data_IF_559755071432
#
_entry.id   IF_559755071432
#
_cell.length_a   1.000
_cell.length_b   1.000
_cell.length_c   1.000
_cell.angle_alpha   90.00
_cell.angle_beta   90.00
_cell.angle_gamma   90.00
#
_symmetry.space_group_name_H-M   'P 1'
#
loop_
_entity.id
_entity.type
_entity.pdbx_description
1 polymer ?
#
# COMPACT_ATOMS: atom_id res chain seq x y z
N UNK A 1 29.25 -56.92 -20.28
CA UNK A 1 27.76 -57.05 -20.76
C UNK A 1 26.81 -57.47 -19.67
N UNK A 2 25.97 -55.83 -19.49
CA UNK A 2 25.42 -56.10 -18.18
C UNK A 2 23.79 -56.98 -19.19
N UNK A 3 23.22 -57.66 -18.15
CA UNK A 3 22.10 -58.25 -18.84
C UNK A 3 21.25 -57.23 -18.25
N UNK A 4 20.49 -56.53 -19.90
CA UNK A 4 19.45 -55.88 -19.64
C UNK A 4 18.33 -56.94 -19.34
N UNK A 5 17.51 -57.60 -18.33
CA UNK A 5 16.50 -58.88 -18.37
C UNK A 5 15.16 -58.25 -17.62
N UNK A 6 14.68 -58.44 -18.83
CA UNK A 6 12.80 -58.50 -18.54
C UNK A 6 12.64 -59.76 -18.55
N UNK A 7 11.98 -60.37 -17.34
CA UNK A 7 11.70 -61.28 -16.70
C UNK A 7 10.36 -61.24 -16.21
N UNK A 8 9.52 -62.83 -16.17
CA UNK A 8 8.16 -62.92 -15.75
C UNK A 8 8.53 -64.01 -14.46
N UNK A 9 8.21 -62.69 -13.03
CA UNK A 9 7.94 -63.10 -11.75
C UNK A 9 6.56 -64.08 -11.25
N UNK A 10 6.34 -65.43 -10.95
CA UNK A 10 5.27 -65.69 -10.59
C UNK A 10 5.40 -65.31 -9.40
N UNK A 11 3.94 -64.38 -8.53
CA UNK A 11 3.31 -64.06 -7.68
C UNK A 11 2.10 -64.75 -7.13
N UNK A 12 2.37 -65.69 -6.28
CA UNK A 12 1.20 -66.74 -6.03
C UNK A 12 0.54 -67.06 -7.33
N UNK A 13 -0.83 -67.04 -7.83
CA UNK A 13 -1.80 -67.41 -9.00
C UNK A 13 -1.74 -66.61 -10.12
N UNK A 14 -0.66 -65.21 -9.73
CA UNK A 14 -0.44 -64.38 -10.66
C UNK A 14 0.90 -64.09 -11.38
N UNK A 15 1.21 -63.57 -12.49
CA UNK A 15 2.28 -63.43 -13.08
C UNK A 15 2.72 -61.88 -12.72
N UNK A 16 4.11 -61.14 -12.91
CA UNK A 16 4.10 -60.15 -12.82
C UNK A 16 5.46 -59.91 -14.14
N UNK A 17 5.28 -58.88 -14.91
CA UNK A 17 6.81 -58.56 -15.85
C UNK A 17 7.48 -58.10 -14.62
N UNK A 18 8.84 -57.99 -14.79
CA UNK A 18 9.81 -57.17 -14.25
C UNK A 18 10.97 -56.69 -15.14
N UNK A 19 10.60 -55.51 -15.07
CA UNK A 19 11.93 -54.70 -16.29
C UNK A 19 12.98 -54.29 -15.30
N UNK A 20 14.13 -54.67 -15.34
CA UNK A 20 15.42 -54.44 -14.25
C UNK A 20 16.38 -53.66 -15.74
N UNK A 21 16.63 -52.69 -15.74
CA UNK A 21 17.77 -51.78 -16.18
C UNK A 21 18.47 -50.58 -14.94
N UNK A 22 19.79 -50.14 -15.53
CA UNK A 22 20.84 -49.76 -15.21
C UNK A 22 20.57 -48.11 -15.44
N UNK A 23 19.96 -47.60 -16.55
CA UNK A 23 19.96 -46.29 -17.02
C UNK A 23 17.82 -45.67 -16.99
N UNK A 24 18.06 -44.48 -17.60
CA UNK A 24 16.91 -44.10 -17.42
C UNK A 24 15.74 -44.90 -19.01
N UNK A 25 14.84 -45.54 -18.56
CA UNK A 25 14.31 -46.16 -19.14
C UNK A 25 12.98 -45.26 -19.69
N UNK A 26 13.01 -45.57 -21.38
CA UNK A 26 11.88 -45.03 -22.14
C UNK A 26 10.93 -45.42 -22.87
N UNK A 27 9.95 -46.07 -22.14
CA UNK A 27 8.76 -47.41 -22.77
C UNK A 27 7.77 -46.42 -23.85
N UNK A 28 7.67 -46.78 -25.08
CA UNK A 28 6.74 -46.19 -25.97
C UNK A 28 5.83 -47.18 -26.49
N UNK A 29 4.54 -46.88 -25.74
CA UNK A 29 3.35 -47.44 -26.32
C UNK A 29 2.78 -47.15 -26.95
N UNK A 30 2.42 -47.25 -28.35
CA UNK A 30 1.48 -46.72 -29.18
C UNK A 30 -0.31 -47.60 -29.02
N UNK A 31 -0.29 -48.12 -28.16
CA UNK A 31 -1.37 -48.40 -28.05
C UNK A 31 -2.02 -48.42 -26.84
N UNK A 32 -2.75 -48.95 -25.92
CA UNK A 32 -3.42 -49.02 -24.34
C UNK A 32 -2.86 -49.66 -23.67
N UNK A 33 -1.76 -50.80 -24.06
CA UNK A 33 -1.12 -51.91 -23.26
C UNK A 33 -0.72 -51.66 -21.86
N UNK A 34 0.50 -50.12 -22.30
CA UNK A 34 0.89 -50.22 -20.92
C UNK A 34 -0.04 -49.70 -19.65
N UNK A 35 -1.58 -48.96 -20.04
CA UNK A 35 -2.21 -48.76 -19.48
C UNK A 35 -3.07 -50.01 -18.69
N UNK A 36 -3.18 -51.19 -19.64
CA UNK A 36 -3.76 -52.54 -19.31
C UNK A 36 -3.26 -53.49 -18.40
N UNK A 37 -2.02 -52.94 -18.15
CA UNK A 37 -1.26 -53.89 -17.77
C UNK A 37 -0.47 -53.57 -16.89
N UNK A 38 -0.89 -52.48 -16.09
CA UNK A 38 -0.86 -51.11 -14.72
C UNK A 38 0.59 -50.56 -14.76
N UNK A 39 1.35 -50.88 -16.02
CA UNK A 39 2.56 -50.05 -15.87
C UNK A 39 2.44 -48.67 -15.54
N UNK A 40 2.54 -48.22 -14.34
CA UNK A 40 3.14 -46.87 -13.62
C UNK A 40 4.20 -46.69 -13.35
N UNK A 41 4.54 -45.70 -13.43
CA UNK A 41 6.13 -44.68 -12.90
C UNK A 41 5.66 -44.99 -11.60
N UNK A 42 6.89 -45.16 -11.11
CA UNK A 42 7.17 -45.44 -9.21
C UNK A 42 7.33 -44.30 -8.98
N UNK A 43 6.45 -42.90 -8.51
CA UNK A 43 6.97 -41.82 -8.39
C UNK A 43 7.28 -41.82 -7.13
N UNK A 44 8.59 -41.52 -6.40
CA UNK A 44 9.04 -40.93 -5.13
C UNK A 44 8.20 -40.30 -4.66
N UNK A 45 7.25 -40.40 -3.62
CA UNK A 45 6.65 -40.30 -3.14
C UNK A 45 6.71 -38.30 -2.24
N UNK A 46 6.70 -37.52 -2.54
CA UNK A 46 7.06 -36.54 -1.71
C UNK A 46 6.72 -36.42 -0.16
N UNK A 47 5.87 -37.24 0.02
CA UNK A 47 5.52 -37.82 1.41
C UNK A 47 6.61 -37.81 2.47
N UNK A 48 7.78 -38.28 2.05
CA UNK A 48 9.15 -38.60 3.22
C UNK A 48 9.24 -37.56 3.59
N UNK A 49 9.51 -35.96 3.32
CA UNK A 49 11.27 -35.54 2.70
C UNK A 49 10.33 -34.08 3.54
N UNK A 50 8.89 -33.93 3.91
CA UNK A 50 8.86 -32.57 4.55
C UNK A 50 8.29 -32.75 5.79
N UNK A 51 8.73 -32.96 6.81
CA UNK A 51 9.30 -33.97 8.17
C UNK A 51 9.22 -31.65 8.94
N UNK A 52 7.69 -31.85 9.12
CA UNK A 52 7.47 -30.40 10.12
C UNK A 52 8.50 -30.50 11.47
N UNK A 53 8.98 -29.38 11.63
CA UNK A 53 9.97 -29.30 12.59
C UNK A 53 9.66 -29.48 13.92
N UNK A 54 10.10 -30.05 14.90
CA UNK A 54 9.54 -30.81 16.13
C UNK A 54 9.04 -30.00 16.73
N UNK A 55 9.61 -28.41 16.72
CA UNK A 55 8.82 -27.81 17.16
C UNK A 55 7.56 -27.11 17.34
N UNK A 56 7.44 -27.19 15.90
CA UNK A 56 5.75 -26.90 15.06
C UNK A 56 5.04 -28.14 15.75
N UNK A 57 5.02 -29.55 15.68
CA UNK A 57 4.64 -30.67 16.00
C UNK A 57 4.57 -30.47 17.46
N UNK A 58 5.29 -29.68 18.12
CA UNK A 58 5.31 -30.37 19.61
C UNK A 58 4.32 -29.29 20.25
N UNK A 59 4.19 -28.35 19.16
CA UNK A 59 3.24 -26.45 19.72
C UNK A 59 2.59 -26.01 18.19
N UNK A 60 2.04 -26.40 18.00
CA UNK A 60 0.92 -26.03 16.95
C UNK A 60 0.62 -24.53 16.84
N UNK A 61 0.48 -23.85 18.07
CA UNK A 61 0.79 -22.35 18.46
C UNK A 61 1.93 -21.88 18.19
N UNK A 62 3.08 -22.07 18.00
CA UNK A 62 4.29 -21.53 17.21
C UNK A 62 3.71 -20.78 16.27
N UNK A 63 2.73 -21.46 15.42
CA UNK A 63 2.63 -21.14 13.86
C UNK A 63 1.43 -19.78 14.25
N UNK A 64 0.61 -19.98 15.28
CA UNK A 64 -0.34 -19.08 15.60
C UNK A 64 0.24 -17.81 15.97
N UNK A 65 1.63 -17.99 16.95
CA UNK A 65 2.02 -17.15 17.50
C UNK A 65 3.11 -16.34 16.82
N UNK A 66 2.92 -16.88 15.40
CA UNK A 66 4.40 -16.21 14.24
C UNK A 66 5.22 -16.49 14.64
N UNK A 67 5.99 -17.60 15.99
CA UNK A 67 7.74 -18.66 15.98
C UNK A 67 7.95 -19.08 15.19
N UNK A 68 8.29 -18.69 13.98
CA UNK A 68 8.75 -19.52 13.43
C UNK A 68 10.69 -19.41 13.60
N UNK A 69 10.92 -20.41 14.33
CA UNK A 69 12.00 -20.24 14.49
C UNK A 69 13.08 -20.87 13.34
N UNK A 70 13.59 -20.53 13.41
CA UNK A 70 14.85 -20.74 12.51
C UNK A 70 16.70 -20.64 12.85
N UNK A 71 16.85 -22.11 13.57
CA UNK A 71 18.25 -22.13 14.48
C UNK A 71 19.32 -22.21 13.35
N UNK A 72 19.10 -21.88 11.75
CA UNK A 72 20.34 -21.70 10.76
C UNK A 72 19.25 -20.96 9.54
N UNK A 73 20.38 -19.60 9.43
CA UNK A 73 20.18 -18.67 8.19
C UNK A 73 21.17 -18.55 7.19
N UNK A 74 20.54 -18.78 6.08
CA UNK A 74 20.84 -19.12 4.80
C UNK A 74 20.83 -17.41 4.03
N UNK A 75 21.93 -17.08 3.67
CA UNK A 75 21.69 -16.19 2.19
C UNK A 75 20.98 -16.73 1.38
N UNK A 76 20.01 -15.71 0.82
CA UNK A 76 19.45 -16.60 -0.72
C UNK A 76 19.91 -15.75 -1.83
N UNK A 77 20.69 -14.77 -1.91
CA UNK A 77 21.38 -14.05 -2.67
C UNK A 77 22.87 -14.26 -2.57
N UNK A 78 23.98 -14.59 -3.83
CA UNK A 78 25.75 -15.19 -3.55
C UNK A 78 25.92 -13.57 -3.77
N UNK A 79 27.03 -13.30 -3.08
CA UNK A 79 28.13 -13.12 -3.79
C UNK A 79 29.00 -13.33 -4.37
N UNK A 80 29.62 -12.61 -5.33
CA UNK A 80 31.28 -13.03 -6.65
C UNK A 80 31.77 -13.63 -5.65
N UNK A 81 32.63 -12.54 -4.62
CA UNK A 81 33.64 -12.47 -3.85
C UNK A 81 33.50 -12.12 -2.21
N UNK A 82 33.50 -13.10 -1.92
CA UNK A 82 33.45 -12.72 -0.20
C UNK A 82 34.07 -11.82 0.42
N UNK A 83 35.42 -11.64 0.06
CA UNK A 83 36.30 -10.55 0.42
C UNK A 83 36.29 -8.86 0.01
N UNK A 84 35.07 -8.76 -1.34
CA UNK A 84 34.23 -7.57 -1.75
C UNK A 84 33.29 -6.81 -1.39
N UNK A 85 33.26 -5.60 -1.59
CA UNK A 85 32.38 -4.69 -1.06
C UNK A 85 31.01 -5.60 -1.26
N UNK A 86 29.78 -5.85 -0.92
CA UNK A 86 28.61 -5.97 -1.60
C UNK A 86 27.66 -5.24 -1.91
N UNK A 87 27.49 -5.21 -3.72
CA UNK A 87 26.76 -3.94 -3.94
C UNK A 87 25.80 -3.76 -3.63
N UNK A 88 25.54 -2.39 -3.48
CA UNK A 88 24.55 -1.82 -3.29
C UNK A 88 23.85 -1.70 -1.77
N UNK A 89 24.65 -1.76 -0.88
CA UNK A 89 24.71 -2.11 1.24
C UNK A 89 25.17 -0.59 1.04
N UNK A 90 24.32 -0.56 2.10
CA UNK A 90 24.08 0.91 2.96
C UNK A 90 23.49 2.60 2.65
N UNK A 91 23.57 3.45 3.18
CA UNK A 91 22.42 4.75 3.04
C UNK A 91 23.77 5.07 1.81
N UNK A 92 23.03 5.48 0.63
CA UNK A 92 22.96 6.23 -0.85
C UNK A 92 22.81 7.55 -0.87
N UNK A 93 22.34 8.13 0.34
CA UNK A 93 22.01 9.75 0.71
C UNK A 93 22.66 9.75 2.29
N UNK A 94 23.27 10.82 2.72
CA UNK A 94 24.01 11.20 4.17
C UNK A 94 22.78 11.53 4.72
N UNK A 95 22.71 11.66 6.19
CA UNK A 95 23.02 10.37 7.28
C UNK A 95 21.60 10.02 7.50
N UNK A 96 21.86 8.10 8.13
CA UNK A 96 22.92 8.48 8.74
C UNK A 96 24.03 7.85 8.04
N UNK A 97 25.39 7.20 8.65
CA UNK A 97 26.43 7.15 7.78
C UNK A 97 26.78 5.54 7.88
N UNK A 98 26.26 4.30 8.68
CA UNK A 98 26.10 3.08 8.64
C UNK A 98 24.82 2.69 9.30
N UNK A 99 24.95 1.94 8.43
CA UNK A 99 23.36 0.34 9.14
C UNK A 99 23.63 -0.46 9.84
N UNK A 100 22.90 -0.93 10.89
CA UNK A 100 22.62 -1.27 11.93
C UNK A 100 22.01 -3.00 11.58
N UNK A 101 22.72 -4.27 11.50
CA UNK A 101 21.97 -5.67 12.03
C UNK A 101 22.02 -5.74 12.89
N UNK A 102 20.60 -5.95 13.87
CA UNK A 102 21.06 -6.18 14.95
C UNK A 102 20.14 -8.43 14.93
N UNK A 103 21.15 -8.77 15.77
CA UNK A 103 21.02 -10.27 16.21
C UNK A 103 20.81 -10.23 17.44
N UNK A 104 19.09 -10.88 17.48
CA UNK A 104 18.71 -10.81 18.56
C UNK A 104 17.62 -12.34 18.85
N UNK A 105 17.78 -12.92 20.38
CA UNK A 105 17.45 -13.81 20.41
C UNK A 105 17.38 -14.22 21.79
N UNK A 106 17.30 -15.51 23.13
CA UNK A 106 17.42 -15.47 24.78
C UNK A 106 18.83 -15.04 24.80
N UNK A 107 19.62 -13.59 24.76
CA UNK A 107 20.33 -13.13 24.90
C UNK A 107 20.57 -12.03 24.57
N UNK A 108 21.51 -10.89 25.07
CA UNK A 108 21.55 -9.27 24.80
C UNK A 108 21.96 -9.08 23.22
N UNK A 109 20.97 -8.41 22.95
CA UNK A 109 20.72 -8.00 21.80
C UNK A 109 23.00 -7.12 20.88
N UNK A 110 22.82 -8.19 19.88
CA UNK A 110 24.34 -7.47 19.32
C UNK A 110 24.03 -7.15 17.86
N UNK A 111 24.34 -5.74 17.81
CA UNK A 111 24.56 -4.74 16.70
C UNK A 111 25.74 -5.02 15.96
N UNK A 112 25.67 -5.23 14.70
CA UNK A 112 26.65 -5.35 13.91
C UNK A 112 26.41 -4.48 12.41
N UNK A 113 27.42 -3.05 12.86
CA UNK A 113 27.15 -1.99 11.89
C UNK A 113 27.24 -1.87 10.70
N UNK A 114 27.01 -1.81 9.62
CA UNK A 114 27.52 -1.89 7.75
C UNK A 114 27.56 -0.73 7.16
N UNK A 115 28.09 -0.91 6.32
CA UNK A 115 28.77 0.39 5.38
C UNK A 115 28.39 -0.07 3.83
N UNK A 116 28.26 0.72 2.53
CA UNK A 116 28.71 0.37 1.25
C UNK A 116 30.38 -0.02 1.13
N UNK A 117 30.77 -0.36 1.82
CA UNK A 117 31.89 -0.83 1.99
C UNK A 117 32.18 -2.17 2.68
N UNK A 118 30.98 -3.07 3.12
CA UNK A 118 31.46 -4.14 3.93
C UNK A 118 31.38 -5.63 3.13
N UNK A 119 31.97 -6.02 3.23
CA UNK A 119 32.32 -7.63 2.69
C UNK A 119 31.29 -8.82 3.51
N UNK A 120 30.99 -9.97 2.97
CA UNK A 120 30.47 -10.69 3.48
C UNK A 120 31.47 -11.55 4.41
N UNK A 121 32.85 -11.41 4.42
CA UNK A 121 33.98 -11.89 5.16
C UNK A 121 33.74 -10.72 6.57
N UNK A 122 33.69 -9.57 6.20
CA UNK A 122 33.25 -8.41 7.22
C UNK A 122 32.45 -9.07 8.52
N UNK A 123 31.35 -9.39 7.96
CA UNK A 123 30.03 -9.72 8.83
C UNK A 123 30.18 -11.11 9.03
N UNK A 124 30.52 -12.15 8.66
CA UNK A 124 30.62 -13.16 9.28
C UNK A 124 31.88 -13.14 10.80
N UNK A 125 32.76 -12.23 10.30
CA UNK A 125 34.00 -11.84 11.11
C UNK A 125 32.98 -11.39 12.55
N UNK A 126 32.42 -10.19 11.99
CA UNK A 126 31.73 -9.39 13.16
C UNK A 126 30.65 -10.21 14.16
N UNK A 127 29.80 -11.13 13.36
CA UNK A 127 28.89 -12.56 14.10
C UNK A 127 30.06 -13.03 14.73
N UNK A 128 31.35 -13.90 14.78
CA UNK A 128 32.47 -15.01 15.15
C UNK A 128 33.47 -13.89 16.37
N UNK A 129 33.06 -12.98 16.20
CA UNK A 129 34.26 -11.95 17.02
C UNK A 129 33.04 -11.64 18.28
N UNK A 130 32.09 -11.52 17.81
CA UNK A 130 30.97 -11.27 19.36
C UNK A 130 31.12 -12.41 20.04
N UNK A 131 31.96 -11.68 21.48
CA UNK A 131 31.55 -12.29 22.87
C UNK A 131 30.32 -13.13 23.08
N UNK A 132 29.25 -12.49 22.95
CA UNK A 132 28.00 -12.91 23.14
C UNK A 132 26.93 -13.61 22.02
N UNK A 133 27.62 -13.28 20.49
CA UNK A 133 27.52 -14.48 19.74
C UNK A 133 27.59 -16.35 20.37
N UNK A 134 29.05 -16.07 20.10
CA UNK A 134 29.65 -17.32 20.78
C UNK A 134 29.57 -17.77 22.02
N UNK A 135 29.27 -17.39 22.77
CA UNK A 135 28.92 -17.57 24.42
C UNK A 135 27.42 -18.32 24.27
N UNK A 136 26.47 -18.10 23.33
CA UNK A 136 25.56 -18.50 23.09
C UNK A 136 25.70 -19.60 21.47
N UNK A 137 26.51 -20.11 21.32
CA UNK A 137 27.18 -21.20 20.03
C UNK A 137 26.30 -20.50 19.03
N UNK A 138 26.27 -19.39 18.78
CA UNK A 138 25.84 -19.00 16.84
C UNK A 138 27.12 -18.50 16.49
N UNK A 139 27.71 -19.23 15.25
CA UNK A 139 28.90 -18.95 14.57
C UNK A 139 27.84 -18.59 13.13
N UNK A 140 29.09 -17.88 12.22
CA UNK A 140 28.83 -17.78 10.70
C UNK A 140 29.75 -18.07 9.83
N UNK A 141 29.71 -19.03 8.87
CA UNK A 141 30.54 -19.45 8.13
C UNK A 141 30.55 -18.77 6.20
N UNK A 142 31.25 -18.62 5.70
CA UNK A 142 31.42 -18.38 4.25
C UNK A 142 30.98 -19.51 3.16
N UNK A 143 29.89 -19.74 2.57
CA UNK A 143 30.11 -21.01 2.31
C UNK A 143 30.20 -20.71 0.55
N UNK A 144 30.66 -21.23 -0.28
CA UNK A 144 30.64 -21.55 -1.73
C UNK A 144 29.44 -22.00 -1.66
N UNK A 145 28.07 -21.89 -2.57
CA UNK A 145 27.01 -22.60 -3.14
C UNK A 145 27.30 -22.19 -4.70
N UNK A 146 27.02 -23.73 -5.28
CA UNK A 146 27.07 -24.21 -6.80
C UNK A 146 25.84 -23.70 -7.57
N UNK A 147 24.64 -23.94 -7.11
CA UNK A 147 23.70 -23.25 -7.09
C UNK A 147 23.02 -21.80 -7.91
N UNK A 148 23.74 -21.14 -6.65
CA UNK A 148 23.59 -19.83 -6.90
C UNK A 148 24.85 -19.06 -7.47
N UNK A 149 25.67 -19.73 -7.97
CA UNK A 149 26.73 -19.45 -8.73
C UNK A 149 28.13 -18.27 -7.42
N UNK A 150 28.01 -18.33 -6.42
CA UNK A 150 29.20 -17.38 -5.70
C UNK A 150 28.56 -18.11 -3.93
N UNK A 151 29.10 -16.70 -3.25
CA UNK A 151 29.51 -17.31 -1.99
C UNK A 151 28.24 -17.08 -1.00
N UNK A 152 27.46 -17.70 -0.11
CA UNK A 152 26.66 -17.33 0.69
C UNK A 152 26.82 -16.93 2.29
N UNK A 153 26.53 -16.29 3.18
CA UNK A 153 26.60 -16.51 4.33
C UNK A 153 25.67 -17.36 5.13
N UNK A 154 26.19 -18.24 5.84
CA UNK A 154 25.42 -19.50 6.59
C UNK A 154 25.90 -19.17 8.44
N UNK A 155 24.35 -18.69 8.82
CA UNK A 155 24.92 -18.26 10.26
C UNK A 155 24.22 -19.91 10.86
N UNK A 156 24.53 -20.35 12.13
CA UNK A 156 23.69 -21.46 12.84
C UNK A 156 24.00 -21.16 14.01
N UNK A 157 22.88 -21.47 14.68
CA UNK A 157 22.72 -21.87 16.76
C UNK A 157 23.43 -23.36 16.99
N UNK A 158 23.95 -23.78 17.50
CA UNK A 158 24.33 -25.31 17.41
C UNK A 158 23.55 -25.48 18.73
N UNK A 159 23.11 -24.78 19.41
CA UNK A 159 22.00 -25.16 20.73
C UNK A 159 20.55 -25.36 20.21
N UNK A 160 20.05 -24.69 19.32
CA UNK A 160 18.62 -24.87 18.33
C UNK A 160 18.06 -23.98 18.90
N UNK A 161 18.44 -22.64 19.27
CA UNK A 161 17.58 -21.53 20.23
C UNK A 161 17.17 -20.82 18.92
N UNK A 162 15.93 -20.12 19.12
CA UNK A 162 15.49 -18.85 18.26
C UNK A 162 16.42 -17.80 18.70
N UNK A 163 16.80 -17.44 17.22
CA UNK A 163 17.39 -16.22 17.13
C UNK A 163 16.46 -15.70 15.91
N UNK A 164 17.14 -13.92 15.79
CA UNK A 164 16.98 -14.17 14.18
C UNK A 164 17.58 -12.60 14.02
N UNK A 165 17.44 -11.70 13.12
CA UNK A 165 18.22 -10.78 12.30
C UNK A 165 16.99 -9.89 12.01
N UNK A 166 16.97 -8.04 12.93
CA UNK A 166 16.40 -7.44 12.52
C UNK A 166 17.60 -6.34 11.49
N UNK A 167 17.24 -5.32 10.79
CA UNK A 167 18.19 -4.51 10.12
C UNK A 167 17.25 -3.35 10.37
N UNK A 168 18.19 -2.42 10.56
CA UNK A 168 17.97 -0.84 10.56
C UNK A 168 17.72 0.49 9.42
N UNK A 169 18.09 -0.62 8.45
CA UNK A 169 17.85 -0.34 7.01
C UNK A 169 16.90 -0.40 6.20
N UNK A 170 16.04 1.05 6.11
CA UNK A 170 14.60 1.13 5.63
C UNK A 170 14.60 -0.32 4.68
N UNK A 171 13.29 -0.54 4.33
CA UNK A 171 12.99 -1.87 3.39
C UNK A 171 12.90 -1.53 1.97
N UNK A 172 14.17 -0.29 1.86
CA UNK A 172 14.53 -0.05 0.23
C UNK A 172 15.76 -0.72 -0.25
N UNK A 173 16.07 -1.06 -1.02
CA UNK A 173 16.73 -1.91 -2.23
C UNK A 173 18.87 -1.98 -1.65
N UNK A 174 18.93 -1.19 -0.62
CA UNK A 174 20.29 -1.09 0.29
C UNK A 174 20.58 -1.61 1.62
N UNK A 175 19.13 -2.41 2.19
CA UNK A 175 19.52 -2.94 3.42
C UNK A 175 20.06 -4.45 3.43
N UNK A 176 20.60 -4.79 4.26
CA UNK A 176 21.76 -6.23 4.41
C UNK A 176 20.17 -7.55 4.15
N UNK A 177 19.76 -7.52 5.11
CA UNK A 177 18.37 -8.31 4.95
C UNK A 177 17.59 -7.96 3.68
N UNK A 178 17.78 -7.28 3.01
CA UNK A 178 16.83 -7.38 1.97
C UNK A 178 17.85 -7.59 0.33
N UNK A 179 18.90 -7.42 0.64
CA UNK A 179 20.46 -7.53 -0.37
C UNK A 179 20.79 -8.64 -0.53
N UNK A 180 20.85 -9.23 0.67
CA UNK A 180 21.45 -10.59 0.92
C UNK A 180 20.17 -11.75 0.85
N UNK A 181 18.89 -11.38 1.33
CA UNK A 181 17.88 -12.11 1.70
C UNK A 181 18.10 -12.61 2.96
N UNK A 182 18.89 -12.57 3.81
CA UNK A 182 19.37 -12.70 4.74
C UNK A 182 18.27 -12.37 6.45
N UNK A 183 17.83 -13.50 6.70
CA UNK A 183 17.13 -13.34 8.12
C UNK A 183 15.84 -13.74 7.53
N UNK A 184 14.27 -13.54 8.56
CA UNK A 184 13.10 -14.11 7.86
C UNK A 184 12.54 -12.33 8.15
N UNK A 185 12.34 -12.22 6.50
CA UNK A 185 12.15 -11.13 5.96
C UNK A 185 9.87 -10.59 6.76
N UNK A 186 9.74 -12.02 6.60
CA UNK A 186 8.35 -12.05 6.79
C UNK A 186 7.84 -12.93 7.98
N UNK A 187 7.70 -12.65 9.36
CA UNK A 187 7.62 -13.16 10.11
C UNK A 187 7.29 -12.78 11.13
N UNK A 188 6.17 -13.05 11.97
CA UNK A 188 5.76 -12.60 12.97
C UNK A 188 6.33 -12.84 14.99
N UNK A 189 7.03 -11.69 15.05
CA UNK A 189 8.03 -12.08 16.46
C UNK A 189 6.87 -11.17 17.94
N UNK A 190 7.18 -11.83 18.78
CA UNK A 190 6.75 -11.09 19.83
C UNK A 190 7.47 -9.59 20.12
N UNK A 191 7.05 -8.17 20.06
CA UNK A 191 7.45 -7.21 20.39
C UNK A 191 7.73 -6.93 18.76
N UNK A 192 7.38 -7.50 17.34
CA UNK A 192 7.78 -6.90 16.04
C UNK A 192 6.54 -6.62 15.81
N UNK A 193 7.55 -4.69 15.70
CA UNK A 193 6.91 -3.68 15.45
C UNK A 193 7.12 -3.53 13.67
N UNK A 194 7.77 -4.64 12.54
CA UNK A 194 8.21 -3.66 11.47
C UNK A 194 7.42 -3.37 10.67
N UNK A 195 5.84 -4.42 10.77
CA UNK A 195 4.53 -3.86 10.27
C UNK A 195 3.88 -2.46 10.54
N UNK A 196 4.62 -2.02 11.73
CA UNK A 196 3.71 -0.75 12.30
C UNK A 196 4.89 0.43 11.80
N UNK A 197 6.14 0.36 11.82
CA UNK A 197 7.20 0.92 11.35
C UNK A 197 7.47 0.93 9.45
N UNK A 198 6.80 0.27 9.05
CA UNK A 198 6.35 -0.49 7.54
C UNK A 198 5.48 0.85 7.05
N UNK A 199 4.30 0.52 8.07
CA UNK A 199 3.14 1.64 7.74
C UNK A 199 3.52 3.14 8.02
N UNK A 200 4.39 3.51 8.90
CA UNK A 200 4.81 4.47 9.42
C UNK A 200 5.44 5.05 8.66
N UNK A 201 6.79 4.76 7.94
CA UNK A 201 7.53 4.86 6.65
C UNK A 201 6.81 5.28 4.95
N UNK A 202 5.59 4.15 4.93
CA UNK A 202 4.83 4.60 3.97
C UNK A 202 4.28 5.98 4.12
N UNK A 203 3.70 6.35 5.28
CA UNK A 203 3.04 7.60 5.65
C UNK A 203 4.21 8.85 5.78
N UNK A 204 5.46 8.82 5.75
CA UNK A 204 6.45 9.63 5.83
C UNK A 204 7.07 9.82 4.59
N UNK A 205 6.65 9.12 3.53
CA UNK A 205 7.14 9.14 2.16
C UNK A 205 6.61 10.61 1.69
N UNK A 206 7.70 10.89 0.73
CA UNK A 206 7.63 12.47 0.40
C UNK A 206 8.00 12.01 -1.14
N UNK A 207 7.73 11.31 -1.96
CA UNK A 207 8.17 11.06 -3.52
C UNK A 207 7.29 10.56 -3.82
N UNK A 208 6.00 10.14 -3.37
CA UNK A 208 4.66 9.58 -3.65
C UNK A 208 4.73 10.90 -5.46
N UNK A 209 4.58 9.87 -6.60
CA UNK A 209 3.64 10.71 -7.74
C UNK A 209 2.41 10.42 -7.72
N UNK A 210 1.88 11.66 -7.81
CA UNK A 210 0.67 11.87 -7.99
C UNK A 210 0.27 12.84 -9.31
N UNK A 211 -0.95 12.38 -9.86
CA UNK A 211 -1.06 12.70 -11.09
C UNK A 211 -2.44 14.06 -11.05
N UNK A 212 -2.43 14.90 -12.07
CA UNK A 212 -3.23 15.97 -12.16
C UNK A 212 -4.16 15.66 -11.70
N UNK A 213 -5.58 16.15 -11.36
CA UNK A 213 -6.92 16.07 -11.00
C UNK A 213 -7.51 17.24 -10.44
N UNK A 214 -9.09 17.47 -11.36
CA UNK A 214 -9.68 18.72 -11.24
C UNK A 214 -9.41 20.01 -10.38
N UNK A 215 -7.97 20.55 -10.89
CA UNK A 215 -8.13 21.73 -10.31
C UNK A 215 -6.93 21.49 -9.16
N UNK A 216 -6.34 20.49 -8.92
CA UNK A 216 -4.97 19.74 -8.20
C UNK A 216 -3.91 19.77 -9.48
N UNK A 217 -2.78 20.67 -9.59
CA UNK A 217 -1.30 19.67 -10.34
C UNK A 217 -0.52 18.74 -9.79
N UNK A 218 -0.34 18.22 -11.23
CA UNK A 218 0.21 16.89 -10.65
C UNK A 218 2.01 17.42 -9.91
N UNK A 219 1.76 16.36 -8.64
CA UNK A 219 2.98 16.56 -7.82
C UNK A 219 3.65 15.54 -7.28
N UNK A 220 5.15 15.55 -6.81
CA UNK A 220 5.78 14.49 -6.24
C UNK A 220 5.55 15.14 -4.92
N UNK A 221 4.77 14.51 -3.51
CA UNK A 221 4.86 14.96 -2.60
C UNK A 221 4.27 13.50 -1.87
N UNK A 222 4.23 14.13 -0.46
CA UNK A 222 3.90 12.96 0.55
C UNK A 222 2.49 12.99 0.71
N UNK A 223 1.90 11.64 1.21
CA UNK A 223 0.45 11.53 1.11
C UNK A 223 -0.33 12.55 2.05
N UNK A 224 0.49 12.89 3.11
CA UNK A 224 -0.33 13.81 4.27
C UNK A 224 -0.49 15.56 3.61
N UNK A 225 0.73 15.19 2.80
CA UNK A 225 0.75 16.65 1.94
C UNK A 225 -0.49 16.90 0.65
N UNK A 226 -0.66 16.01 -0.27
CA UNK A 226 -1.65 16.19 -1.39
C UNK A 226 -2.93 15.52 -0.51
N UNK A 227 -3.18 15.30 0.64
CA UNK A 227 -4.37 15.31 1.15
C UNK A 227 -4.55 16.78 1.97
N UNK A 228 -3.68 17.15 2.34
CA UNK A 228 -4.01 18.76 2.40
C UNK A 228 -4.10 19.39 1.36
N UNK A 229 -3.33 19.60 0.34
CA UNK A 229 -3.86 20.02 -0.77
C UNK A 229 -5.35 19.75 -1.59
N UNK A 230 -6.11 18.49 -1.52
CA UNK A 230 -7.30 18.40 -1.86
C UNK A 230 -8.10 19.05 -0.85
N UNK A 231 -8.24 19.27 0.25
CA UNK A 231 -8.67 19.56 1.30
C UNK A 231 -8.99 21.30 0.92
N UNK A 232 -7.61 22.01 0.85
CA UNK A 232 -7.40 23.39 0.58
C UNK A 232 -7.88 23.72 -0.93
N UNK A 233 -8.30 22.55 -2.05
CA UNK A 233 -8.70 22.51 -2.90
C UNK A 233 -10.47 23.06 -3.28
N UNK A 234 -10.99 21.88 -2.32
CA UNK A 234 -12.62 22.14 -2.08
C UNK A 234 -12.98 23.48 -1.07
N UNK A 235 -12.04 23.44 -0.33
CA UNK A 235 -12.44 24.56 0.53
C UNK A 235 -12.20 26.19 -0.07
N UNK A 236 -11.47 26.24 -1.27
CA UNK A 236 -11.27 27.63 -2.08
C UNK A 236 -12.59 27.62 -2.94
N UNK A 237 -12.93 26.17 -3.47
CA UNK A 237 -14.41 25.94 -4.44
C UNK A 237 -15.24 26.23 -3.60
N UNK A 238 -15.39 25.85 -2.69
CA UNK A 238 -16.24 26.47 -1.46
C UNK A 238 -16.74 27.66 -1.09
N UNK A 239 -15.22 28.64 -1.21
CA UNK A 239 -15.79 30.00 -1.08
C UNK A 239 -16.01 30.78 -1.99
N UNK A 240 -15.75 30.77 -3.28
CA UNK A 240 -15.74 30.90 -4.46
C UNK A 240 -17.51 30.87 -4.90
N UNK A 241 -17.89 29.83 -4.51
CA UNK A 241 -19.17 29.36 -4.47
C UNK A 241 -20.34 29.49 -3.95
N UNK A 242 -19.99 30.10 -2.51
CA UNK A 242 -20.47 30.84 -1.28
C UNK A 242 -20.65 32.41 -1.61
N UNK A 243 -19.32 33.46 -2.40
CA UNK A 243 -19.06 34.31 -2.59
C UNK A 243 -20.11 34.59 -3.49
N UNK A 244 -20.03 33.66 -4.96
CA UNK A 244 -21.26 33.78 -6.08
C UNK A 244 -22.70 34.08 -5.06
N UNK A 245 -22.98 32.41 -4.77
CA UNK A 245 -24.55 33.00 -4.47
C UNK A 245 -24.70 34.29 -3.71
N UNK A 246 -23.54 34.35 -2.87
CA UNK A 246 -24.27 35.67 -1.75
C UNK A 246 -24.77 37.01 -2.61
N UNK A 247 -23.56 37.04 -3.84
CA UNK A 247 -23.92 38.02 -4.66
C UNK A 247 -24.69 38.45 -5.99
N UNK A 248 -25.60 36.80 -5.86
CA UNK A 248 -26.48 36.79 -6.33
C UNK A 248 -28.08 36.85 -6.02
N UNK A 249 -27.53 36.49 -4.58
CA UNK A 249 -28.83 36.95 -3.97
C UNK A 249 -29.02 38.00 -3.61
N UNK A 250 -28.11 39.34 -3.18
CA UNK A 250 -27.70 40.62 -2.96
C UNK A 250 -28.44 40.99 -4.44
N UNK A 251 -27.49 40.99 -5.73
CA UNK A 251 -28.90 40.83 -7.05
C UNK A 251 -30.13 41.31 -7.02
N UNK A 252 -30.92 39.69 -6.28
CA UNK A 252 -32.01 39.78 -6.67
C UNK A 252 -32.83 40.88 -5.75
N UNK A 253 -32.34 40.68 -4.55
CA UNK A 253 -33.04 41.87 -3.55
C UNK A 253 -33.02 43.00 -4.16
N UNK A 254 -31.82 43.41 -4.44
CA UNK A 254 -31.54 44.80 -5.26
C UNK A 254 -32.58 44.83 -6.43
N UNK A 255 -32.34 44.09 -7.62
CA UNK A 255 -33.70 44.18 -8.49
C UNK A 255 -35.06 44.32 -7.86
N UNK A 256 -35.55 43.23 -7.33
CA UNK A 256 -36.92 43.16 -6.08
C UNK A 256 -37.09 44.89 -5.44
N UNK A 257 -36.04 44.78 -4.90
CA UNK A 257 -36.48 46.48 -4.83
C UNK A 257 -36.76 47.04 -5.47
N UNK A 258 -36.01 47.72 -6.34
CA UNK A 258 -35.95 48.29 -7.61
C UNK A 258 -37.28 48.06 -8.79
N UNK A 259 -37.97 47.01 -8.71
CA UNK A 259 -38.85 46.65 -9.28
C UNK A 259 -40.33 47.24 -8.69
N UNK A 260 -40.20 46.81 -7.27
CA UNK A 260 -41.16 47.30 -6.19
C UNK A 260 -40.92 49.09 -6.03
N UNK A 261 -39.94 49.94 -6.38
CA UNK A 261 -40.10 51.17 -6.12
C UNK A 261 -40.94 51.97 -7.16
N UNK A 262 -40.73 51.45 -8.38
CA UNK A 262 -41.19 51.74 -10.02
C UNK A 262 -42.29 51.23 -10.00
N UNK A 263 -42.78 50.10 -9.60
CA UNK A 263 -44.31 49.48 -9.67
C UNK A 263 -45.23 50.35 -8.20
N UNK A 264 -44.26 50.14 -7.79
CA UNK A 264 -45.04 50.79 -6.18
C UNK A 264 -45.58 51.83 -6.42
N UNK A 265 -47.29 51.94 -5.88
CA UNK A 265 -48.11 53.10 -6.17
C UNK A 265 -48.37 53.67 -4.82
N UNK A 266 -47.82 55.02 -4.92
CA UNK A 266 -48.00 55.62 -2.87
C UNK A 266 -49.27 56.05 -2.86
N UNK A 267 -49.95 55.27 -2.03
CA UNK A 267 -51.17 55.23 -2.03
C UNK A 267 -51.64 56.86 -1.18
N UNK A 268 -50.82 57.58 -1.05
CA UNK A 268 -51.30 58.70 -0.48
C UNK A 268 -50.76 59.85 -1.68
N UNK A 269 -49.77 59.27 -2.62
CA UNK A 269 -49.93 60.37 -3.72
C UNK A 269 -51.25 59.92 -4.48
N UNK A 270 -51.65 58.72 -4.86
CA UNK A 270 -53.15 58.89 -5.49
C UNK A 270 -54.14 59.50 -4.63
N UNK A 271 -53.97 59.10 -3.54
CA UNK A 271 -55.02 59.42 -2.61
C UNK A 271 -55.17 61.17 -2.46
N UNK A 272 -54.25 62.08 -2.88
CA UNK A 272 -54.10 63.02 -2.78
C UNK A 272 -54.59 63.43 -4.51
N UNK A 273 -54.23 62.74 -5.41
CA UNK A 273 -54.74 62.96 -6.49
C UNK A 273 -56.15 62.72 -6.68
N UNK A 274 -56.51 61.67 -5.92
CA UNK A 274 -57.90 61.71 -5.96
C UNK A 274 -59.05 62.54 -5.40
N UNK A 275 -58.20 63.10 -4.40
CA UNK A 275 -58.92 64.73 -3.76
C UNK A 275 -59.04 65.89 -4.92
N UNK A 276 -57.95 65.55 -5.36
CA UNK A 276 -57.85 66.96 -6.28
C UNK A 276 -59.28 66.40 -7.78
N UNK A 277 -59.10 65.37 -8.30
CA UNK A 277 -59.85 65.30 -9.03
C UNK A 277 -61.47 64.77 -8.56
N UNK A 278 -61.44 65.02 -7.40
CA UNK A 278 -62.76 64.66 -6.58
C UNK A 278 -63.29 66.43 -6.92
N UNK A 279 -62.46 67.60 -6.08
CA UNK A 279 -62.54 69.00 -6.45
C UNK A 279 -62.90 69.31 -7.68
N UNK A 280 -61.85 68.91 -8.42
CA UNK A 280 -62.16 69.24 -10.11
C UNK A 280 -63.44 69.30 -10.78
N UNK A 281 -64.08 68.03 -10.37
CA UNK A 281 -64.94 67.35 -10.83
C UNK A 281 -66.19 68.20 -10.05
N UNK A 282 -66.33 68.14 -9.03
CA UNK A 282 -67.43 69.29 -8.32
C UNK A 282 -67.25 70.60 -8.79
N UNK A 283 -66.01 71.40 -8.68
CA UNK A 283 -65.71 72.71 -9.30
C UNK A 283 -66.76 72.62 -10.57
N UNK A 284 -66.55 71.59 -11.82
CA UNK A 284 -67.00 71.01 -12.67
C UNK A 284 -68.34 71.36 -12.90
N UNK A 285 -69.19 70.26 -12.56
CA UNK A 285 -70.20 70.11 -11.73
C UNK A 285 -71.10 71.82 -11.64
N UNK A 286 -70.41 72.47 -10.44
CA UNK A 286 -71.27 73.65 -10.64
C UNK A 286 -70.78 74.71 -11.31
N UNK A 287 -69.56 74.40 -12.36
CA UNK A 287 -69.97 75.49 -13.69
C UNK A 287 -70.83 74.59 -14.41
N UNK A 288 -71.11 73.56 -14.85
CA UNK A 288 -72.53 73.01 -15.51
C UNK A 288 -73.49 73.64 -15.47
N UNK A 289 -73.93 73.80 -13.76
CA UNK A 289 -75.49 73.71 -13.03
C UNK A 289 -75.18 75.71 -13.50
N UNK A 290 -74.34 76.30 -13.34
CA UNK A 290 -74.79 78.06 -13.46
C UNK A 290 -74.81 78.08 -14.72
N UNK A 291 -74.26 77.24 -15.48
CA UNK A 291 -74.38 77.64 -17.55
C UNK A 291 -75.80 76.93 -17.71
N UNK A 292 -76.45 76.16 -17.16
CA UNK A 292 -77.68 75.39 -17.25
C UNK A 292 -78.54 76.59 -16.71
N UNK A 293 -78.23 77.18 -15.75
CA UNK A 293 -78.82 78.10 -15.12
C UNK A 293 -78.91 79.46 -15.71
N UNK A 294 -77.99 79.84 -16.32
CA UNK A 294 -78.11 80.61 -17.12
C UNK A 294 -78.69 80.40 -18.96
N UNK A 295 -78.83 79.18 -19.21
CA UNK A 295 -79.27 78.93 -20.13
C UNK A 295 -81.07 78.92 -19.85
N UNK A 296 -81.52 78.54 -19.25
CA UNK A 296 -82.89 78.40 -18.30
C UNK A 296 -83.61 79.96 -18.38
N UNK A 297 -82.50 81.00 -17.92
CA UNK A 297 -82.82 82.32 -18.03
C UNK A 297 -82.75 82.74 -18.69
N UNK A 298 -82.25 82.72 -19.94
CA UNK A 298 -82.08 83.27 -21.49
C UNK A 298 -83.44 82.03 -21.97
N UNK A 299 -83.63 81.30 -21.79
CA UNK A 299 -84.89 80.53 -22.57
C UNK A 299 -86.28 81.41 -22.30
N UNK A 300 -86.40 81.59 -20.53
CA UNK A 300 -87.74 81.88 -19.96
C UNK A 300 -87.24 83.80 -19.83
N UNK A 301 -86.65 84.71 -20.68
CA UNK A 301 -86.69 85.81 -21.72
C UNK A 301 -86.69 85.94 -22.59
N UNK A 302 -87.39 85.25 -23.55
CA UNK A 302 -87.69 85.35 -24.41
C UNK A 302 -89.55 84.26 -24.88
#
# INVERSE_FOLDING_TARGET
ASEEAAFIVEDGNRYRLVVEYNANLTINDSGTMSSKIGLTEDRPSLSGNMNVAAAIQNDPSRIVRGQLNADTYNTSTAVIDPDAAINGLGPTTPPPLNYTLTVSGNFTDVNINYDTNTSLQDIADAINNSATMTDNNITAEVKFDSQLGGYKLHVIDADGDPFYFSDDGLPNADALTTILGLGINFGVHEGDNSAANSISNAFERSDIDFEATDGLSGERTSLTDYAAGIVATAATKTRVAESSFDFQNNLVVDLSTRIQNEAGVNLDEEMSDLVVFQRAYTATARVISTVDEMFDALLNAV
#
